data_IF_454713107943
#
_entry.id   IF_454713107943
#
_cell.length_a   1.000
_cell.length_b   1.000
_cell.length_c   1.000
_cell.angle_alpha   90.00
_cell.angle_beta   90.00
_cell.angle_gamma   90.00
#
_symmetry.space_group_name_H-M   'P 1'
#
loop_
_entity.id
_entity.type
_entity.pdbx_description
1 polymer ?
#
# COMPACT_ATOMS: atom_id res chain seq x y z
N UNK A 1 -6.10 -18.51 0.51
CA UNK A 1 -6.46 -17.49 0.88
C UNK A 1 -7.29 -16.52 0.25
N UNK A 2 -7.86 -15.40 1.13
CA UNK A 2 -8.67 -14.57 0.32
C UNK A 2 -7.67 -13.53 -0.06
N UNK A 3 -8.75 -12.66 -1.79
CA UNK A 3 -7.99 -11.37 -1.47
C UNK A 3 -7.96 -10.38 -0.63
N UNK A 4 -9.20 -10.63 0.52
CA UNK A 4 -9.81 -9.57 1.48
C UNK A 4 -8.21 -9.86 2.30
N UNK A 5 -7.72 -10.88 2.83
CA UNK A 5 -6.68 -11.06 3.43
C UNK A 5 -5.70 -10.69 3.06
N UNK A 6 -5.30 -10.36 1.62
CA UNK A 6 -4.41 -9.99 1.32
C UNK A 6 -4.35 -8.68 0.91
N UNK A 7 -5.16 -7.98 0.87
CA UNK A 7 -5.43 -6.60 0.95
C UNK A 7 -5.07 -5.94 2.33
N UNK A 8 -5.43 -6.56 3.02
CA UNK A 8 -4.96 -6.23 4.48
C UNK A 8 -3.62 -6.54 5.24
N UNK A 9 -2.99 -7.29 5.00
CA UNK A 9 -1.71 -7.23 4.95
C UNK A 9 -0.71 -6.83 3.83
N UNK A 10 -1.24 -6.23 2.70
CA UNK A 10 -0.48 -4.92 2.12
C UNK A 10 -1.10 -3.78 2.53
N UNK A 11 -2.06 -3.36 3.07
CA UNK A 11 -2.26 -2.01 4.03
C UNK A 11 -1.52 -2.25 5.24
N UNK A 12 -1.00 -3.24 6.18
CA UNK A 12 -0.39 -2.94 6.94
C UNK A 12 0.97 -2.81 6.90
N UNK A 13 1.28 -3.89 5.61
CA UNK A 13 2.84 -3.31 5.58
C UNK A 13 3.53 -2.06 4.82
N UNK A 14 2.50 -1.21 4.12
CA UNK A 14 2.24 0.01 3.55
C UNK A 14 2.50 1.24 5.34
N UNK A 15 1.75 1.17 6.48
CA UNK A 15 1.44 1.08 7.03
C UNK A 15 2.80 1.60 8.44
N UNK A 16 3.50 0.16 8.18
CA UNK A 16 5.00 0.11 9.19
C UNK A 16 5.69 0.51 8.60
N UNK A 17 5.97 0.47 7.21
CA UNK A 17 7.10 1.38 6.21
C UNK A 17 6.74 2.96 6.49
N UNK A 18 5.87 3.34 6.32
CA UNK A 18 5.64 4.97 7.18
C UNK A 18 5.99 5.05 8.55
N UNK A 19 5.47 4.29 8.84
CA UNK A 19 6.07 4.30 10.32
C UNK A 19 7.16 4.64 10.66
N UNK A 20 8.07 3.55 10.05
CA UNK A 20 9.73 3.13 10.13
C UNK A 20 10.51 4.36 9.76
N UNK A 21 9.71 5.32 8.33
CA UNK A 21 10.47 6.20 7.38
C UNK A 21 10.29 7.16 8.49
N UNK A 22 9.12 7.75 9.16
CA UNK A 22 8.93 8.88 10.06
C UNK A 22 10.04 8.31 11.57
N UNK A 23 10.11 7.65 11.73
CA UNK A 23 11.21 7.22 13.10
C UNK A 23 12.77 7.69 12.59
N UNK A 24 13.02 7.04 10.80
CA UNK A 24 14.26 7.30 10.58
C UNK A 24 14.86 9.07 10.38
N UNK A 25 13.41 9.64 10.20
CA UNK A 25 13.06 10.78 9.79
C UNK A 25 13.59 11.38 10.95
N UNK A 26 13.53 11.08 12.16
CA UNK A 26 13.91 11.67 13.76
C UNK A 26 15.53 11.76 13.72
N UNK A 27 16.57 10.95 12.99
CA UNK A 27 17.40 11.21 12.87
C UNK A 27 18.42 11.91 11.87
N UNK A 28 17.92 11.31 10.35
CA UNK A 28 18.00 11.03 9.50
C UNK A 28 17.19 12.52 8.56
N UNK A 29 17.88 13.93 8.34
CA UNK A 29 17.39 14.61 7.71
C UNK A 29 18.40 15.82 7.00
N UNK A 30 19.43 15.02 6.70
CA UNK A 30 20.20 15.99 5.21
C UNK A 30 18.99 16.03 3.82
N UNK A 31 19.50 16.67 2.92
CA UNK A 31 19.28 16.18 1.65
C UNK A 31 18.65 15.37 1.23
N UNK A 32 19.99 14.21 1.39
CA UNK A 32 19.87 12.59 1.06
C UNK A 32 18.48 11.99 1.41
N UNK A 33 18.17 12.43 2.62
CA UNK A 33 16.55 12.05 3.44
C UNK A 33 15.66 12.44 2.65
N UNK A 34 15.83 14.22 2.67
CA UNK A 34 14.46 14.75 1.46
C UNK A 34 14.25 14.65 -0.12
N UNK A 35 15.66 13.83 -0.26
CA UNK A 35 15.45 12.82 -1.77
C UNK A 35 15.08 11.73 -1.66
N UNK A 36 14.73 11.18 -1.00
CA UNK A 36 14.30 9.89 -0.64
C UNK A 36 13.33 9.47 -0.41
N UNK A 37 12.70 10.77 0.38
CA UNK A 37 11.18 11.07 0.53
C UNK A 37 10.67 11.02 -0.67
N UNK A 38 10.99 12.12 -1.41
CA UNK A 38 10.44 12.34 -2.48
C UNK A 38 10.64 11.34 -3.82
N UNK A 39 11.45 11.10 -3.50
CA UNK A 39 12.15 9.63 -4.94
C UNK A 39 11.28 8.38 -4.73
N UNK A 40 11.74 7.73 -3.12
CA UNK A 40 11.43 6.43 -3.08
C UNK A 40 10.12 6.83 -2.56
N UNK A 41 10.05 7.13 -1.08
CA UNK A 41 8.84 6.66 -0.42
C UNK A 41 7.45 7.46 -0.92
N UNK A 42 6.93 8.52 -1.48
CA UNK A 42 6.17 9.07 -1.81
C UNK A 42 5.20 8.52 -3.30
N UNK A 43 6.71 7.88 -4.23
CA UNK A 43 6.03 7.42 -5.32
C UNK A 43 5.37 5.62 -4.20
N UNK A 44 6.08 4.77 -3.99
CA UNK A 44 5.91 3.75 -3.23
C UNK A 44 4.48 3.96 -2.49
N UNK A 45 4.36 4.88 -1.62
CA UNK A 45 2.75 4.93 -1.10
C UNK A 45 1.55 5.12 -1.91
N UNK A 46 2.06 5.97 -2.59
CA UNK A 46 0.74 5.89 -4.02
C UNK A 46 0.51 4.81 -4.77
N UNK A 47 1.70 3.87 -5.53
CA UNK A 47 1.73 2.81 -5.80
C UNK A 47 1.24 1.28 -5.24
N UNK A 48 1.35 1.44 -3.56
CA UNK A 48 0.50 0.73 -2.44
C UNK A 48 -0.66 1.01 -2.57
N UNK A 49 -1.12 2.19 -2.64
CA UNK A 49 -2.49 2.78 -2.30
C UNK A 49 -3.37 2.10 -3.77
N UNK A 50 -2.42 2.59 -5.14
CA UNK A 50 -3.77 2.44 -6.01
C UNK A 50 -3.77 0.99 -6.11
N UNK A 51 -2.49 -0.23 -5.86
CA UNK A 51 -2.74 -1.80 -6.01
C UNK A 51 -3.64 -1.76 -4.87
N UNK A 52 -3.76 -1.14 -3.49
CA UNK A 52 -4.94 -1.72 -2.68
C UNK A 52 -6.44 -1.67 -3.53
N UNK A 53 -6.18 -0.29 -3.92
CA UNK A 53 -7.32 0.14 -4.82
C UNK A 53 -8.22 -1.24 -5.81
N UNK A 54 -7.32 -1.09 -7.00
CA UNK A 54 -7.44 -2.33 -8.06
C UNK A 54 -8.08 -3.84 -7.27
N UNK A 55 -6.94 -4.29 -5.89
CA UNK A 55 -7.41 -5.51 -5.24
C UNK A 55 -8.91 -4.89 -5.05
N UNK A 56 -9.55 -4.23 -4.31
CA UNK A 56 -10.74 -4.43 -3.81
C UNK A 56 -11.71 -4.20 -4.87
N UNK A 57 -11.78 -3.54 -6.57
CA UNK A 57 -12.19 -3.95 -7.39
C UNK A 57 -12.43 -5.09 -7.72
N UNK A 58 -11.26 -5.35 -7.94
CA UNK A 58 -11.01 -6.98 -8.28
C UNK A 58 -11.79 -8.09 -7.58
N UNK A 59 -12.17 -7.41 -6.23
CA UNK A 59 -12.61 -8.61 -5.24
C UNK A 59 -14.66 -8.33 -5.53
N UNK A 60 -14.37 -7.03 -6.02
CA UNK A 60 -15.84 -6.95 -6.39
C UNK A 60 -16.50 -7.67 -7.41
N UNK A 61 -15.70 -7.72 -8.46
CA UNK A 61 -16.15 -8.41 -9.80
C UNK A 61 -15.93 -9.93 -9.48
N UNK A 62 -15.42 -10.37 -8.67
CA UNK A 62 -15.13 -11.96 -8.70
C UNK A 62 -16.32 -11.64 -7.78
N UNK A 63 -17.02 -11.50 -7.30
CA UNK A 63 -18.34 -11.46 -6.06
C UNK A 63 -18.92 -11.49 -7.28
N UNK A 64 -19.78 -10.76 -7.91
CA UNK A 64 -20.61 -10.32 -9.01
C UNK A 64 -20.50 -11.75 -9.68
N UNK A 65 -19.61 -11.77 -10.35
CA UNK A 65 -19.26 -13.24 -11.28
C UNK A 65 -19.97 -14.20 -10.62
N UNK A 66 -19.48 -14.67 -9.17
CA UNK A 66 -20.07 -15.90 -8.50
C UNK A 66 -21.70 -15.57 -8.60
N UNK A 67 -21.97 -14.58 -8.35
CA UNK A 67 -23.43 -14.62 -8.01
C UNK A 67 -24.15 -14.75 -9.77
N UNK A 68 -23.83 -14.55 -10.40
CA UNK A 68 -24.38 -14.27 -11.77
C UNK A 68 -24.17 -15.90 -12.30
N UNK A 69 -23.62 -16.54 -11.69
CA UNK A 69 -23.27 -18.34 -11.88
C UNK A 69 -23.87 -19.09 -10.67
N UNK A 70 -24.74 -18.67 -9.72
CA UNK A 70 -25.26 -19.43 -8.79
C UNK A 70 -26.98 -19.20 -9.26
#
# INVERSE_FOLDING_TARGET
MSVSAGMARMERARKDLLAEWQRTRQSWRDTMADRFEKEVIEPTDADLRQTVEAMETLAGLLAAARRDCE
#
